data_IF_883845194339
#
_entry.id   IF_883845194339
#
_cell.length_a   1.000
_cell.length_b   1.000
_cell.length_c   1.000
_cell.angle_alpha   90.00
_cell.angle_beta   90.00
_cell.angle_gamma   90.00
#
_symmetry.space_group_name_H-M   'P 1'
#
loop_
_entity.id
_entity.type
_entity.pdbx_description
1 polymer ?
#
# COMPACT_ATOMS: atom_id res chain seq x y z
N UNK A 1 -18.07 5.19 -12.01
CA UNK A 1 -18.73 5.06 -10.87
C UNK A 1 -17.81 5.59 -9.43
N UNK A 2 -18.31 6.63 -8.97
CA UNK A 2 -17.37 7.36 -8.10
C UNK A 2 -17.40 6.39 -6.35
N UNK A 3 -16.15 6.31 -6.45
CA UNK A 3 -15.86 5.38 -5.07
C UNK A 3 -16.50 6.15 -3.51
N UNK A 4 -17.65 5.60 -2.70
CA UNK A 4 -17.51 6.22 -1.60
C UNK A 4 -16.54 6.85 -0.74
N UNK A 5 -16.66 7.97 0.01
CA UNK A 5 -15.48 8.52 1.24
C UNK A 5 -15.39 7.57 1.75
N UNK A 6 -16.07 6.68 2.64
CA UNK A 6 -15.78 5.48 3.60
C UNK A 6 -14.57 4.55 2.77
N UNK A 7 -14.84 4.29 1.49
CA UNK A 7 -14.15 3.12 0.88
C UNK A 7 -12.96 4.08 0.40
N UNK A 8 -12.63 4.92 -0.01
CA UNK A 8 -11.76 5.63 -0.51
C UNK A 8 -10.72 5.46 0.59
N UNK A 9 -11.40 6.58 2.21
CA UNK A 9 -10.24 6.40 3.18
C UNK A 9 -9.85 4.81 3.47
N UNK A 10 -10.46 3.62 3.14
CA UNK A 10 -10.40 2.53 3.57
C UNK A 10 -9.13 1.78 2.25
N UNK A 11 -9.65 2.23 1.43
CA UNK A 11 -8.46 1.80 0.16
C UNK A 11 -7.01 2.10 0.76
N UNK A 12 -6.90 3.57 1.10
CA UNK A 12 -5.90 4.21 1.37
C UNK A 12 -5.28 4.07 2.69
N UNK A 13 -6.16 3.77 3.40
CA UNK A 13 -5.40 3.03 5.12
C UNK A 13 -5.15 2.10 4.66
N UNK A 14 -5.68 1.03 3.76
CA UNK A 14 -4.88 -0.21 3.49
C UNK A 14 -3.58 -0.39 2.60
N UNK A 15 -3.97 0.42 1.87
CA UNK A 15 -2.77 0.82 0.96
C UNK A 15 -1.61 1.17 1.51
N UNK A 16 -1.35 2.15 3.03
CA UNK A 16 -0.58 2.26 3.61
C UNK A 16 0.01 1.24 4.86
N UNK A 17 -1.45 0.25 4.97
CA UNK A 17 -1.13 -0.68 6.05
C UNK A 17 0.01 -1.53 5.48
N UNK A 18 -0.37 -1.93 4.00
CA UNK A 18 0.80 -3.02 3.33
C UNK A 18 1.51 -2.54 3.04
N UNK A 19 2.10 -1.35 3.28
CA UNK A 19 3.53 -0.88 3.41
C UNK A 19 4.06 -1.57 4.31
N UNK A 20 3.75 -1.08 5.82
CA UNK A 20 4.34 -1.83 6.80
C UNK A 20 4.21 -3.36 7.26
N UNK A 21 3.22 -4.05 6.56
CA UNK A 21 3.92 -5.47 6.35
C UNK A 21 4.60 -6.04 5.58
N UNK A 22 4.61 -5.44 4.59
CA UNK A 22 5.86 -5.92 3.43
C UNK A 22 7.18 -5.30 3.75
N UNK A 23 7.16 -3.88 4.33
CA UNK A 23 8.74 -3.65 4.60
C UNK A 23 8.65 -4.45 5.46
N UNK A 24 8.52 -4.59 6.59
CA UNK A 24 8.80 -5.31 8.10
C UNK A 24 8.88 -6.82 7.82
N UNK A 25 8.38 -7.55 6.92
CA UNK A 25 8.13 -8.78 6.02
C UNK A 25 9.81 -8.77 5.61
N UNK A 26 10.12 -8.06 4.61
CA UNK A 26 11.33 -7.64 3.80
C UNK A 26 12.89 -8.07 4.80
N UNK A 27 12.43 -7.03 5.72
CA UNK A 27 13.54 -6.57 6.90
C UNK A 27 13.82 -8.50 7.64
N UNK A 28 12.60 -8.66 8.07
CA UNK A 28 13.02 -10.02 8.22
C UNK A 28 13.42 -10.97 7.82
N UNK A 29 13.09 -10.87 6.40
CA UNK A 29 13.31 -12.18 5.57
C UNK A 29 15.11 -11.98 5.04
N UNK A 30 15.43 -10.47 4.93
CA UNK A 30 16.93 -10.52 4.94
C UNK A 30 17.40 -10.77 6.11
N UNK A 31 17.19 -10.34 7.00
CA UNK A 31 17.79 -11.04 8.75
C UNK A 31 17.62 -12.52 8.85
N UNK A 32 17.21 -13.31 7.86
CA UNK A 32 17.13 -14.39 8.15
C UNK A 32 16.10 -14.86 9.45
N UNK A 33 14.82 -14.01 9.57
CA UNK A 33 14.20 -14.15 10.49
C UNK A 33 13.32 -15.70 11.15
N UNK A 34 13.40 -16.59 9.47
CA UNK A 34 12.72 -17.80 9.60
C UNK A 34 14.29 -19.08 9.57
N UNK A 35 14.99 -18.60 9.46
CA UNK A 35 16.81 -19.49 9.19
C UNK A 35 16.47 -20.44 7.86
N UNK A 36 15.76 -19.66 7.06
CA UNK A 36 15.62 -20.42 5.75
C UNK A 36 15.69 -19.53 4.56
N UNK A 37 16.07 -18.09 4.66
CA UNK A 37 16.70 -17.44 3.99
C UNK A 37 18.01 -18.04 3.39
N UNK A 38 18.81 -18.32 3.68
CA UNK A 38 20.36 -18.75 3.23
C UNK A 38 20.83 -19.69 3.75
N UNK A 39 21.58 -20.30 3.08
CA UNK A 39 21.79 -21.77 3.29
C UNK A 39 23.50 -21.22 4.20
N UNK A 40 24.15 -22.58 4.75
CA UNK A 40 25.26 -22.22 5.67
C UNK A 40 26.55 -22.11 5.17
N UNK A 41 26.58 -21.48 4.20
CA UNK A 41 27.77 -20.67 3.08
C UNK A 41 26.86 -19.23 2.78
N UNK A 42 26.24 -18.98 3.14
CA UNK A 42 25.12 -17.53 3.04
C UNK A 42 24.52 -17.37 1.75
N UNK A 43 24.45 -18.24 0.93
CA UNK A 43 23.85 -17.46 -0.63
C UNK A 43 22.15 -18.02 0.21
N UNK A 44 21.60 -17.71 -1.02
CA UNK A 44 20.08 -17.24 -0.71
C UNK A 44 19.49 -18.10 -1.58
N UNK A 45 18.60 -18.97 -0.43
CA UNK A 45 17.98 -19.94 -0.76
C UNK A 45 16.93 -19.82 -1.55
N UNK A 46 15.99 -20.49 -2.73
CA UNK A 46 14.64 -20.44 -2.88
C UNK A 46 13.52 -19.84 -2.55
N UNK A 47 13.83 -20.40 -1.18
CA UNK A 47 12.62 -19.59 -0.21
C UNK A 47 12.50 -18.37 -0.06
N UNK A 48 14.29 -17.82 -0.16
CA UNK A 48 14.42 -16.07 -0.27
C UNK A 48 13.82 -15.65 -1.42
N UNK A 49 14.07 -15.76 -2.35
CA UNK A 49 13.27 -15.63 -3.87
C UNK A 49 12.04 -15.72 -4.40
N UNK A 50 11.48 -16.40 -3.80
CA UNK A 50 10.27 -16.82 -3.67
C UNK A 50 9.52 -15.63 -2.65
N UNK A 51 9.78 -15.81 -1.72
CA UNK A 51 9.12 -14.58 -0.47
C UNK A 51 9.49 -13.04 -1.20
N UNK A 52 10.67 -13.17 -1.22
CA UNK A 52 11.06 -11.56 -1.80
C UNK A 52 10.43 -11.49 -3.17
N UNK A 53 10.11 -12.20 -4.48
CA UNK A 53 8.95 -11.85 -5.15
C UNK A 53 7.56 -11.63 -4.91
N UNK A 54 7.34 -12.53 -4.11
CA UNK A 54 5.86 -12.33 -3.43
C UNK A 54 5.69 -10.75 -2.69
N UNK A 55 6.82 -10.75 -1.79
CA UNK A 55 6.41 -9.56 -1.01
C UNK A 55 6.69 -8.21 -1.88
N UNK A 56 7.48 -8.34 -2.85
CA UNK A 56 7.57 -6.91 -4.02
C UNK A 56 6.66 -6.69 -4.98
N UNK A 57 5.37 -8.14 -5.30
CA UNK A 57 4.64 -8.03 -5.97
C UNK A 57 3.35 -8.09 -5.05
N UNK A 58 3.46 -8.13 -3.97
CA UNK A 58 2.13 -7.25 -2.72
C UNK A 58 2.12 -6.27 -3.01
N UNK A 59 3.89 -5.61 -2.41
CA UNK A 59 4.17 -3.97 -2.36
C UNK A 59 3.63 -3.26 -3.17
N UNK A 60 3.69 -3.32 -4.57
CA UNK A 60 3.64 -2.72 -5.72
C UNK A 60 1.63 -2.67 -5.33
N UNK A 61 1.20 -3.93 -5.45
CA UNK A 61 -0.15 -4.30 -5.56
C UNK A 61 -1.32 -3.18 -4.38
N UNK A 62 -0.18 -3.20 -3.05
CA UNK A 62 -0.85 -2.48 -2.39
C UNK A 62 -0.52 -0.95 -2.45
N UNK A 63 0.52 -0.70 -3.16
CA UNK A 63 0.80 1.03 -3.36
C UNK A 63 -0.19 1.08 -4.51
N UNK A 64 -0.94 0.39 -5.49
CA UNK A 64 -2.09 0.67 -6.50
C UNK A 64 -3.03 0.89 -6.18
N UNK A 65 -3.58 -0.07 -4.76
CA UNK A 65 -4.70 0.26 -4.17
C UNK A 65 -4.95 1.16 -3.34
N UNK A 66 -3.39 2.11 -2.79
CA UNK A 66 -3.47 3.35 -1.89
C UNK A 66 -3.51 4.73 -3.13
N UNK A 67 -3.14 4.46 -4.14
CA UNK A 67 -3.11 5.07 -5.10
C UNK A 67 -4.42 5.51 -5.25
N UNK A 68 -5.47 4.87 -5.68
CA UNK A 68 -6.64 4.66 -6.13
C UNK A 68 -7.59 4.86 -4.67
N UNK A 69 -7.55 4.89 -3.53
CA UNK A 69 -7.98 5.71 -2.49
C UNK A 69 -7.67 7.10 -2.72
N UNK A 70 -6.24 7.60 -2.54
CA UNK A 70 -5.62 8.65 -2.67
C UNK A 70 -6.88 9.54 -3.60
N UNK A 71 -6.54 9.11 -4.53
CA UNK A 71 -7.34 9.87 -5.75
C UNK A 71 -8.72 9.92 -5.53
N UNK A 72 -9.28 8.42 -4.94
CA UNK A 72 -10.70 8.42 -4.33
C UNK A 72 -11.54 10.00 -3.21
N UNK A 73 -9.98 10.13 -2.91
CA UNK A 73 -10.29 10.99 -1.22
C UNK A 73 -9.97 12.86 -2.31
N UNK A 74 -9.19 12.97 -3.19
CA UNK A 74 -8.73 14.06 -3.65
C UNK A 74 -9.92 14.56 -3.86
N UNK A 75 -10.69 13.61 -4.97
CA UNK A 75 -11.84 14.00 -6.04
C UNK A 75 -12.93 14.02 -4.61
N UNK A 76 -13.17 13.87 -3.77
CA UNK A 76 -14.34 14.07 -2.64
C UNK A 76 -13.99 15.76 -2.00
N UNK A 77 -12.84 15.68 -1.73
CA UNK A 77 -12.69 17.46 -1.12
C UNK A 77 -12.79 18.19 -2.02
N UNK A 78 -12.42 18.09 -3.74
CA UNK A 78 -12.37 18.75 -4.73
C UNK A 78 -14.15 19.62 -4.53
N UNK A 79 -14.88 18.14 -4.70
CA UNK A 79 -16.70 18.57 -4.88
C UNK A 79 -16.59 18.65 -3.53
N UNK A 80 -16.26 19.16 -2.03
CA UNK A 80 -16.85 19.82 -0.97
C UNK A 80 -16.49 20.61 -1.09
N UNK A 81 -15.25 22.08 -1.77
CA UNK A 81 -14.54 22.92 -1.78
C UNK A 81 -16.11 23.70 -2.82
N UNK A 82 -16.64 23.47 -4.03
CA UNK A 82 -17.22 23.91 -4.79
C UNK A 82 -18.66 24.54 -4.47
N UNK A 83 -19.28 23.84 -3.35
CA UNK A 83 -20.61 24.82 -3.15
C UNK A 83 -20.15 26.16 -1.90
N UNK A 84 -19.25 26.64 -1.56
CA UNK A 84 -18.73 27.77 -0.83
C UNK A 84 -18.48 29.13 -1.99
N UNK A 85 -18.04 28.73 -2.69
CA UNK A 85 -17.80 29.62 -4.06
C UNK A 85 -19.02 30.19 -4.54
N UNK A 86 -20.16 29.40 -4.64
CA UNK A 86 -21.36 30.20 -4.98
C UNK A 86 -22.55 30.35 -4.20
N UNK A 87 -22.15 30.55 -2.89
CA UNK A 87 -23.03 31.35 -2.15
C UNK A 87 -22.67 32.56 -1.75
N UNK A 88 -21.20 33.14 -1.98
CA UNK A 88 -20.71 34.33 -1.94
C UNK A 88 -20.44 34.93 -2.84
N UNK A 89 -21.24 34.68 -3.81
CA UNK A 89 -21.47 35.44 -5.21
C UNK A 89 -23.16 36.12 -5.17
N UNK A 90 -24.28 35.70 -4.32
CA UNK A 90 -25.20 35.96 -4.30
C UNK A 90 -25.72 36.99 -3.36
#
# INVERSE_FOLDING_TARGET
MKLSRPVSWFLLAFGVWSWFIWITFVKNLVKDGSGLAFDDAGDPTAYFWVHLALAVTSFLLGTAIGVIGFRGVRALRREAAAPADEKSAT
#
